data_IF_463091585577
#
_entry.id   IF_463091585577
#
_cell.length_a   1.000
_cell.length_b   1.000
_cell.length_c   1.000
_cell.angle_alpha   90.00
_cell.angle_beta   90.00
_cell.angle_gamma   90.00
#
_symmetry.space_group_name_H-M   'P 1'
#
loop_
_entity.id
_entity.type
_entity.pdbx_description
1 polymer ?
#
# COMPACT_ATOMS: atom_id res chain seq x y z
N UNK A 1 -28.87 -11.72 -14.31
CA UNK A 1 -28.09 -12.23 -15.28
C UNK A 1 -26.99 -12.14 -14.51
N UNK A 2 -26.60 -13.46 -14.29
CA UNK A 2 -25.37 -14.11 -13.67
C UNK A 2 -24.43 -13.41 -15.04
N UNK A 3 -23.75 -12.30 -15.17
CA UNK A 3 -23.08 -12.67 -16.19
C UNK A 3 -21.73 -13.77 -16.13
N UNK A 4 -21.15 -14.46 -17.09
CA UNK A 4 -20.36 -15.44 -17.02
C UNK A 4 -19.27 -14.45 -17.24
N UNK A 5 -18.58 -14.30 -15.23
CA UNK A 5 -17.19 -13.37 -15.21
C UNK A 5 -16.09 -13.78 -15.92
N UNK A 6 -15.79 -15.42 -16.27
CA UNK A 6 -14.70 -15.90 -16.61
C UNK A 6 -14.92 -15.32 -18.87
N UNK A 7 -15.68 -15.69 -19.06
CA UNK A 7 -16.33 -15.12 -20.19
C UNK A 7 -15.80 -13.59 -20.71
N UNK A 8 -15.87 -13.10 -19.76
CA UNK A 8 -15.97 -11.43 -19.93
C UNK A 8 -14.23 -11.48 -19.54
N UNK A 9 -14.04 -12.13 -19.06
CA UNK A 9 -11.92 -11.89 -18.28
C UNK A 9 -11.36 -12.62 -19.59
N UNK A 10 -11.57 -13.25 -20.13
CA UNK A 10 -11.58 -13.82 -21.34
C UNK A 10 -11.20 -12.75 -22.91
N UNK A 11 -12.61 -12.53 -22.97
CA UNK A 11 -12.90 -11.66 -23.91
C UNK A 11 -11.80 -10.53 -23.98
N UNK A 12 -11.76 -9.67 -22.43
CA UNK A 12 -10.72 -8.52 -22.90
C UNK A 12 -9.36 -8.90 -22.74
N UNK A 13 -9.02 -10.25 -22.27
CA UNK A 13 -7.36 -10.78 -22.64
C UNK A 13 -7.55 -10.93 -24.29
N UNK A 14 -8.40 -11.18 -25.13
CA UNK A 14 -7.85 -11.45 -26.11
C UNK A 14 -7.31 -10.56 -26.80
N UNK A 15 -7.53 -9.02 -26.38
CA UNK A 15 -6.76 -8.22 -26.84
C UNK A 15 -5.40 -7.97 -27.15
N UNK A 16 -4.55 -8.83 -26.49
CA UNK A 16 -3.48 -8.74 -25.96
C UNK A 16 -2.69 -10.24 -26.25
N UNK A 17 -1.73 -10.25 -27.36
CA UNK A 17 -0.96 -11.19 -28.02
C UNK A 17 -0.52 -12.00 -26.76
N UNK A 18 0.27 -11.09 -26.19
CA UNK A 18 0.95 -11.55 -24.75
C UNK A 18 0.46 -11.94 -23.56
N UNK A 19 -0.62 -11.85 -23.13
CA UNK A 19 -1.62 -12.61 -22.11
C UNK A 19 -2.29 -13.43 -22.60
N UNK A 20 -2.41 -13.60 -24.20
CA UNK A 20 -3.24 -14.68 -24.85
C UNK A 20 -1.98 -16.01 -24.87
N UNK A 21 -1.02 -15.80 -25.18
CA UNK A 21 0.05 -16.77 -24.93
C UNK A 21 0.71 -17.27 -23.91
N UNK A 22 0.86 -16.60 -22.54
CA UNK A 22 0.60 -16.80 -21.38
C UNK A 22 -0.45 -17.62 -20.84
N UNK A 23 -1.85 -17.27 -21.20
CA UNK A 23 -2.78 -18.07 -20.67
C UNK A 23 -2.72 -19.48 -21.49
N UNK A 24 -2.64 -19.72 -22.77
CA UNK A 24 -2.77 -20.67 -23.57
C UNK A 24 -2.60 -22.17 -22.89
N UNK A 25 -1.78 -22.16 -22.29
CA UNK A 25 -1.31 -23.59 -21.79
C UNK A 25 -1.40 -24.03 -20.84
N UNK A 26 -1.88 -22.97 -20.07
CA UNK A 26 -1.88 -23.05 -17.86
C UNK A 26 -2.82 -23.95 -17.76
N UNK A 27 -2.33 -25.13 -17.12
CA UNK A 27 -3.23 -26.37 -16.10
C UNK A 27 -4.52 -25.96 -15.68
N UNK A 28 -5.38 -26.75 -15.86
CA UNK A 28 -6.27 -26.34 -15.19
C UNK A 28 -6.28 -26.22 -13.52
N UNK A 29 -6.73 -25.23 -13.34
CA UNK A 29 -7.09 -25.19 -11.66
C UNK A 29 -7.61 -24.27 -11.65
N UNK A 30 -8.72 -24.76 -10.79
CA UNK A 30 -10.01 -24.15 -10.29
C UNK A 30 -11.52 -23.52 -11.26
N UNK A 31 -11.97 -24.09 -11.23
CA UNK A 31 -13.51 -22.95 -11.81
C UNK A 31 -14.41 -21.98 -10.63
N UNK A 32 -13.43 -22.02 -9.88
CA UNK A 32 -13.82 -20.90 -8.86
C UNK A 32 -13.37 -19.37 -9.00
N UNK A 33 -14.07 -18.42 -8.20
CA UNK A 33 -13.89 -16.95 -8.44
C UNK A 33 -12.17 -16.66 -8.07
N UNK A 34 -11.64 -17.18 -7.19
CA UNK A 34 -10.01 -17.16 -6.91
C UNK A 34 -9.34 -17.04 -7.67
N UNK A 35 -9.57 -18.77 -8.34
CA UNK A 35 -8.54 -18.84 -9.90
C UNK A 35 -8.58 -18.09 -11.08
N UNK A 36 -10.34 -18.03 -11.54
CA UNK A 36 -10.28 -16.94 -12.49
C UNK A 36 -10.05 -15.59 -12.32
N UNK A 37 -10.38 -14.90 -11.13
CA UNK A 37 -9.82 -13.68 -10.95
C UNK A 37 -7.90 -13.44 -11.11
N UNK A 38 -7.81 -14.55 -10.04
CA UNK A 38 -5.84 -15.08 -10.56
C UNK A 38 -5.22 -14.93 -11.96
N UNK A 39 -5.88 -15.97 -12.61
CA UNK A 39 -5.29 -16.21 -13.54
C UNK A 39 -5.73 -15.01 -14.93
N UNK A 40 -6.81 -14.56 -14.47
CA UNK A 40 -7.23 -13.57 -16.18
C UNK A 40 -7.09 -11.79 -15.35
N UNK A 41 -6.83 -11.75 -14.13
CA UNK A 41 -6.78 -10.34 -13.87
C UNK A 41 -5.76 -9.97 -12.82
N UNK A 42 -5.00 -10.70 -11.84
CA UNK A 42 -4.07 -10.55 -11.07
C UNK A 42 -2.95 -11.38 -11.39
N UNK A 43 -2.46 -12.18 -12.20
CA UNK A 43 -1.58 -12.71 -12.94
C UNK A 43 -1.18 -11.64 -14.00
N UNK A 44 -1.97 -11.25 -15.03
CA UNK A 44 -1.83 -10.40 -16.09
C UNK A 44 -0.94 -8.70 -15.25
N UNK A 45 -1.58 -8.32 -14.37
CA UNK A 45 -1.24 -6.96 -13.64
C UNK A 45 -0.05 -7.24 -12.81
N UNK A 46 0.68 -7.98 -12.55
CA UNK A 46 1.73 -8.63 -11.68
C UNK A 46 2.64 -8.70 -12.91
N UNK A 47 2.30 -9.21 -13.94
CA UNK A 47 3.33 -10.06 -14.98
C UNK A 47 3.78 -8.02 -15.46
N UNK A 48 2.35 -7.95 -16.12
CA UNK A 48 2.77 -5.72 -16.64
C UNK A 48 3.50 -5.06 -16.13
N UNK A 49 3.37 -5.19 -14.40
CA UNK A 49 3.99 -4.50 -13.41
C UNK A 49 5.36 -4.82 -13.43
N UNK A 50 5.82 -6.01 -13.82
CA UNK A 50 7.15 -6.76 -13.26
C UNK A 50 8.27 -6.35 -14.90
N UNK A 51 7.68 -7.00 -16.26
CA UNK A 51 8.34 -6.16 -16.83
C UNK A 51 8.42 -4.72 -17.43
N UNK A 52 7.44 -4.33 -16.96
CA UNK A 52 7.79 -2.94 -16.58
C UNK A 52 8.87 -1.91 -16.43
N UNK A 53 8.52 -2.88 -14.85
CA UNK A 53 9.55 -2.31 -13.65
C UNK A 53 11.43 -2.75 -14.05
N UNK A 54 11.16 -4.00 -14.88
CA UNK A 54 12.51 -5.05 -15.23
C UNK A 54 12.78 -3.94 -16.43
N UNK A 55 12.25 -3.28 -17.65
CA UNK A 55 12.93 -2.98 -18.71
C UNK A 55 12.96 -1.31 -18.10
N UNK A 56 12.17 -0.69 -17.56
CA UNK A 56 12.58 0.59 -16.89
C UNK A 56 13.95 0.88 -15.70
N UNK A 57 14.06 -0.05 -15.10
CA UNK A 57 15.09 -0.50 -14.12
C UNK A 57 16.35 -0.59 -15.08
N UNK A 58 16.76 -1.57 -16.17
CA UNK A 58 17.87 -1.88 -16.82
C UNK A 58 17.96 -0.63 -18.05
N UNK A 59 17.07 0.08 -18.37
CA UNK A 59 17.27 0.91 -18.85
C UNK A 59 17.83 2.30 -18.55
N UNK A 60 17.57 2.01 -17.10
CA UNK A 60 18.54 3.25 -16.13
C UNK A 60 19.60 2.54 -15.65
N UNK A 61 19.96 1.58 -15.55
CA UNK A 61 21.26 0.44 -15.42
C UNK A 61 21.28 0.34 -13.70
N UNK A 62 20.13 0.23 -13.54
CA UNK A 62 20.08 -0.26 -12.19
C UNK A 62 20.26 -1.25 -11.72
N UNK A 63 21.34 -1.73 -10.80
CA UNK A 63 21.95 -2.45 -10.41
C UNK A 63 21.55 -3.71 -9.28
N UNK A 64 20.40 -3.42 -8.17
CA UNK A 64 19.35 -3.48 -7.54
C UNK A 64 18.33 -2.75 -7.60
N UNK A 65 17.16 -3.91 -6.99
CA UNK A 65 16.01 -3.38 -6.80
C UNK A 65 15.39 -3.95 -5.65
N UNK A 66 14.81 -2.97 -4.44
CA UNK A 66 14.79 -3.55 -3.01
C UNK A 66 13.18 -3.33 -2.80
N UNK A 67 12.96 -4.43 -3.00
CA UNK A 67 11.11 -4.66 -3.26
C UNK A 67 10.53 -4.19 -1.33
N UNK A 68 9.71 -3.55 -0.92
CA UNK A 68 9.78 -3.16 0.26
C UNK A 68 8.46 -3.90 0.49
N UNK A 69 9.00 -4.67 1.97
CA UNK A 69 7.41 -5.32 2.74
C UNK A 69 6.23 -4.39 2.84
N UNK A 70 5.02 -5.03 3.03
CA UNK A 70 4.49 -6.35 2.42
C UNK A 70 4.46 -6.41 1.30
N UNK A 71 3.44 -5.44 0.44
CA UNK A 71 2.67 -5.96 -0.51
C UNK A 71 3.72 -5.66 -1.85
N UNK A 72 4.98 -5.69 -1.93
CA UNK A 72 5.90 -5.95 -2.65
C UNK A 72 6.36 -7.20 -2.81
N UNK A 73 5.46 -8.41 -1.90
CA UNK A 73 6.58 -9.96 -1.79
C UNK A 73 6.08 -10.55 -3.42
N UNK A 74 4.80 -10.52 -3.76
CA UNK A 74 4.44 -11.03 -4.65
C UNK A 74 5.80 -10.60 -6.16
N UNK A 75 5.73 -9.01 -6.45
CA UNK A 75 6.40 -8.51 -7.07
C UNK A 75 7.74 -8.67 -7.20
N UNK A 76 8.76 -9.20 -5.78
CA UNK A 76 9.50 -9.43 -5.58
C UNK A 76 10.15 -10.63 -6.55
N UNK A 77 8.80 -12.01 -5.94
CA UNK A 77 8.60 -13.32 -6.08
C UNK A 77 8.97 -13.38 -7.50
N UNK A 78 8.11 -12.93 -8.56
CA UNK A 78 7.76 -12.39 -10.02
C UNK A 78 9.32 -12.01 -10.28
N UNK A 79 9.64 -10.52 -10.33
CA UNK A 79 11.03 -10.49 -10.63
C UNK A 79 11.77 -11.03 -10.66
N UNK A 80 12.51 -11.98 -9.38
CA UNK A 80 13.52 -12.97 -9.35
C UNK A 80 13.09 -13.72 -10.76
N UNK A 81 12.05 -14.58 -10.81
CA UNK A 81 11.80 -15.56 -12.07
C UNK A 81 12.21 -14.99 -13.18
N UNK A 82 11.84 -13.60 -13.63
CA UNK A 82 12.36 -12.90 -15.16
C UNK A 82 13.69 -13.07 -14.41
N UNK A 83 14.38 -12.54 -13.69
CA UNK A 83 15.60 -12.06 -13.48
C UNK A 83 16.61 -13.40 -13.84
N UNK A 84 16.44 -14.32 -13.02
CA UNK A 84 16.71 -15.61 -13.73
C UNK A 84 16.94 -15.99 -15.02
N UNK A 85 15.18 -16.05 -15.24
CA UNK A 85 15.10 -17.04 -16.41
C UNK A 85 15.74 -15.96 -17.81
N UNK A 86 15.39 -15.09 -17.80
CA UNK A 86 15.87 -14.17 -19.27
C UNK A 86 17.68 -13.20 -18.85
N UNK A 87 18.34 -13.81 -17.70
CA UNK A 87 19.49 -13.54 -16.99
C UNK A 87 19.53 -11.50 -16.95
N UNK A 88 19.04 -11.06 -16.47
CA UNK A 88 18.86 -9.63 -16.34
C UNK A 88 19.65 -9.54 -15.27
N UNK A 89 20.86 -8.37 -16.06
CA UNK A 89 21.80 -7.59 -14.53
C UNK A 89 21.06 -7.04 -13.71
N UNK A 90 20.05 -7.54 -12.68
CA UNK A 90 19.74 -7.07 -11.43
C UNK A 90 19.72 -8.06 -10.33
N UNK A 91 20.05 -7.50 -8.91
CA UNK A 91 19.63 -8.24 -8.07
C UNK A 91 18.56 -7.71 -7.37
N UNK A 92 17.38 -8.39 -6.98
CA UNK A 92 16.55 -8.17 -6.05
C UNK A 92 16.55 -8.88 -4.90
N UNK A 93 16.35 -7.57 -4.09
CA UNK A 93 16.30 -8.10 -2.42
C UNK A 93 15.33 -8.09 -2.18
N UNK A 94 14.31 -8.87 -1.11
CA UNK A 94 12.84 -8.55 -0.30
C UNK A 94 13.27 -7.14 0.70
N UNK A 95 13.38 -6.36 1.04
CA UNK A 95 13.53 -5.20 2.23
C UNK A 95 12.22 -5.31 3.13
N UNK A 96 12.22 -6.09 4.29
CA UNK A 96 11.58 -5.85 5.17
C UNK A 96 11.57 -4.73 6.01
N UNK A 97 10.50 -4.26 5.82
CA UNK A 97 10.59 -2.40 6.57
C UNK A 97 8.82 -2.35 6.79
N UNK A 98 8.75 -1.43 7.13
CA UNK A 98 7.37 -0.38 7.33
C UNK A 98 7.27 0.68 7.72
N UNK A 99 6.55 2.11 7.69
CA UNK A 99 6.82 3.20 8.10
C UNK A 99 7.23 3.06 10.15
N UNK A 100 6.55 1.78 10.68
CA UNK A 100 7.05 1.80 11.62
C UNK A 100 8.38 1.57 12.20
N UNK A 101 8.58 0.72 11.86
CA UNK A 101 10.27 -0.04 11.78
C UNK A 101 11.44 1.06 11.44
N UNK A 102 10.74 1.74 10.28
CA UNK A 102 11.52 2.92 9.90
C UNK A 102 11.77 4.29 10.73
N UNK A 103 10.56 5.00 11.75
CA UNK A 103 10.41 5.87 11.76
C UNK A 103 10.97 5.90 13.65
N UNK A 104 10.30 4.97 14.32
CA UNK A 104 10.88 4.52 15.55
C UNK A 104 11.96 5.03 15.83
N UNK A 105 13.04 4.61 14.52
CA UNK A 105 14.55 4.52 15.48
C UNK A 105 15.05 6.02 14.71
N UNK A 106 14.30 6.68 14.49
CA UNK A 106 14.89 8.56 14.23
C UNK A 106 13.94 9.36 14.79
N UNK A 107 12.75 8.67 15.70
CA UNK A 107 12.26 9.76 16.10
C UNK A 107 12.99 10.27 17.66
N UNK A 108 14.22 10.13 17.73
CA UNK A 108 15.13 11.23 19.23
C UNK A 108 15.65 12.15 18.08
N UNK A 109 15.58 11.90 17.18
CA UNK A 109 16.85 12.89 16.45
C UNK A 109 15.59 14.25 15.66
N UNK A 110 14.38 14.37 15.70
CA UNK A 110 13.49 15.12 15.44
C UNK A 110 12.54 14.72 16.11
N UNK A 111 11.93 15.36 17.09
CA UNK A 111 11.16 15.05 18.70
C UNK A 111 9.79 15.67 17.62
N UNK A 112 9.80 16.89 16.85
CA UNK A 112 8.51 17.66 16.45
C UNK A 112 7.58 16.87 15.52
N UNK A 113 9.03 16.26 14.13
CA UNK A 113 8.38 15.43 13.18
C UNK A 113 7.61 14.23 13.85
N UNK A 114 8.54 13.49 14.71
CA UNK A 114 7.60 12.64 15.96
C UNK A 114 6.42 12.60 15.95
N UNK A 115 5.90 13.81 16.57
CA UNK A 115 4.97 14.04 17.58
C UNK A 115 3.84 14.00 16.51
N UNK A 116 4.43 15.01 15.45
CA UNK A 116 3.61 15.37 14.03
C UNK A 116 3.24 13.85 13.41
N UNK A 117 3.97 13.16 13.48
CA UNK A 117 3.65 11.61 13.02
C UNK A 117 3.00 10.67 13.56
N UNK A 118 3.16 10.98 14.64
CA UNK A 118 2.15 10.54 15.79
C UNK A 118 0.68 10.80 16.28
N UNK A 119 0.65 11.31 16.13
CA UNK A 119 -0.95 12.34 16.37
C UNK A 119 -1.54 12.79 14.54
N UNK A 120 -1.19 11.72 13.68
CA UNK A 120 -1.95 11.78 12.55
C UNK A 120 -2.81 10.81 12.92
N UNK A 121 -3.99 11.86 12.27
CA UNK A 121 -5.41 11.03 12.16
C UNK A 121 -5.59 9.43 11.44
N UNK A 122 -6.44 8.93 11.74
CA UNK A 122 -6.29 7.50 11.70
C UNK A 122 -8.16 7.07 11.82
N UNK A 123 -9.14 5.95 11.50
CA UNK A 123 -9.76 5.75 11.49
C UNK A 123 -10.74 6.07 13.39
N UNK A 124 -9.56 5.50 13.96
CA UNK A 124 -10.20 4.93 15.38
C UNK A 124 -8.85 5.81 16.41
N UNK A 125 -8.24 6.68 15.80
CA UNK A 125 -7.34 7.65 16.70
C UNK A 125 -7.51 7.43 18.57
N UNK A 126 -6.81 7.60 19.11
CA UNK A 126 -6.79 7.75 20.70
C UNK A 126 -5.67 7.61 21.25
N UNK A 127 -5.74 8.25 22.44
CA UNK A 127 -4.35 8.52 23.47
C UNK A 127 -3.82 6.67 23.37
N UNK A 128 -4.30 5.96 23.61
CA UNK A 128 -3.55 4.39 23.62
C UNK A 128 -2.76 4.11 22.33
N UNK A 129 -3.43 4.46 21.19
CA UNK A 129 -2.70 4.09 19.41
C UNK A 129 -1.58 5.23 19.69
N UNK A 130 -1.38 6.45 20.09
CA UNK A 130 -0.81 7.19 20.11
C UNK A 130 0.61 6.37 20.45
N UNK A 131 0.13 6.46 22.29
CA UNK A 131 1.46 5.66 23.00
C UNK A 131 1.73 4.08 22.18
N UNK A 132 1.03 3.45 21.65
CA UNK A 132 1.44 2.49 21.10
C UNK A 132 2.17 2.66 19.75
N UNK A 133 1.59 3.66 18.77
CA UNK A 133 2.61 4.32 17.55
C UNK A 133 4.35 4.55 18.15
N UNK A 134 4.16 5.21 19.18
CA UNK A 134 5.31 5.73 19.94
C UNK A 134 6.18 4.59 20.53
N UNK A 135 5.75 3.39 20.83
CA UNK A 135 6.74 1.89 20.95
C UNK A 135 6.38 2.11 22.23
N UNK A 136 5.73 2.47 23.43
CA UNK A 136 5.54 2.63 25.11
C UNK A 136 4.73 1.24 25.14
N UNK A 137 5.39 0.97 26.30
CA UNK A 137 5.14 -0.54 27.21
C UNK A 137 3.94 -0.26 27.99
N UNK A 138 3.35 -1.18 28.14
CA UNK A 138 2.12 -1.13 29.00
C UNK A 138 1.87 0.01 30.16
N UNK A 139 2.76 -0.36 31.25
CA UNK A 139 3.47 0.64 32.25
C UNK A 139 3.79 1.92 32.10
N UNK A 140 4.48 2.39 30.90
CA UNK A 140 4.73 3.99 30.67
C UNK A 140 3.67 4.04 30.12
N UNK A 141 2.46 3.78 29.32
CA UNK A 141 1.30 4.19 29.07
C UNK A 141 0.74 4.45 30.21
N UNK A 142 0.65 3.71 31.05
CA UNK A 142 -0.36 3.97 31.86
C UNK A 142 0.43 5.42 32.91
N UNK A 143 1.66 5.48 33.03
CA UNK A 143 2.55 6.57 33.56
C UNK A 143 2.23 7.57 33.18
N UNK A 144 2.18 7.67 31.01
CA UNK A 144 1.55 8.61 30.53
C UNK A 144 -0.15 9.60 30.90
N UNK A 145 -0.49 8.35 31.11
CA UNK A 145 -2.44 8.40 31.03
C UNK A 145 -2.08 9.15 32.38
N UNK A 146 -1.56 9.49 33.56
CA UNK A 146 -1.71 9.63 34.94
C UNK A 146 -0.33 10.88 34.63
N UNK A 147 0.16 11.13 34.40
CA UNK A 147 0.52 12.43 34.02
C UNK A 147 -0.15 13.63 32.84
N UNK A 148 -0.51 13.07 32.31
CA UNK A 148 -1.37 14.01 30.77
C UNK A 148 -2.61 14.49 32.19
N UNK A 149 -3.49 13.46 32.79
CA UNK A 149 -4.92 13.39 33.94
C UNK A 149 -5.90 13.93 32.79
N UNK A 150 -6.03 13.19 31.77
CA UNK A 150 -7.06 13.69 30.71
C UNK A 150 -8.25 13.60 31.17
N UNK A 151 -9.69 14.40 30.87
CA UNK A 151 -10.71 14.30 31.60
C UNK A 151 -12.04 12.84 30.64
N UNK A 152 -10.75 11.67 29.86
CA UNK A 152 -11.78 11.09 29.16
C UNK A 152 -10.43 9.60 29.53
N UNK A 153 -11.38 8.13 29.39
CA UNK A 153 -10.00 7.21 28.92
C UNK A 153 -9.81 7.17 28.07
N UNK A 154 -8.08 6.84 27.77
CA UNK A 154 -7.35 6.29 27.15
C UNK A 154 -7.70 5.82 25.90
N UNK A 155 -8.58 4.76 25.81
CA UNK A 155 -9.21 4.10 24.55
C UNK A 155 -10.33 4.87 23.81
N UNK A 156 -10.67 6.20 24.12
CA UNK A 156 -11.89 7.28 23.47
C UNK A 156 -11.16 7.77 22.45
N UNK A 157 -11.57 7.64 21.05
CA UNK A 157 -11.84 8.57 19.56
C UNK A 157 -11.79 9.66 19.84
N UNK A 158 -10.60 9.96 19.35
CA UNK A 158 -9.96 11.74 19.55
C UNK A 158 -10.73 12.33 18.20
N UNK A 159 -11.71 13.65 18.38
CA UNK A 159 -12.35 14.50 17.19
C UNK A 159 -10.34 14.67 16.60
N UNK A 160 -10.30 16.00 16.03
CA UNK A 160 -9.35 16.95 15.34
C UNK A 160 -8.89 17.63 16.47
N UNK A 161 -9.72 18.47 17.15
CA UNK A 161 -9.35 19.42 17.97
C UNK A 161 -9.02 18.57 19.26
N UNK A 162 -9.58 17.75 19.76
CA UNK A 162 -9.07 16.80 20.67
C UNK A 162 -7.61 16.54 20.43
N UNK A 163 -7.37 16.24 19.06
CA UNK A 163 -6.28 15.02 18.80
C UNK A 163 -4.86 16.54 18.86
N UNK A 164 -5.17 17.68 18.44
CA UNK A 164 -4.09 19.03 18.51
C UNK A 164 -4.20 19.18 20.41
N UNK A 165 -5.19 19.27 20.80
CA UNK A 165 -4.50 19.19 22.52
C UNK A 165 -3.57 18.01 23.20
N UNK A 166 -4.09 17.01 22.65
CA UNK A 166 -2.76 16.14 22.82
C UNK A 166 -1.48 16.10 22.35
N UNK A 167 -1.45 17.06 21.45
CA UNK A 167 -0.17 16.76 20.49
C UNK A 167 0.54 17.83 21.32
N UNK A 168 -0.33 19.27 21.81
CA UNK A 168 0.53 19.96 22.71
C UNK A 168 0.84 19.33 23.72
N UNK A 169 0.21 18.85 24.70
CA UNK A 169 -0.05 17.60 25.76
C UNK A 169 1.44 16.83 26.04
N UNK A 170 1.18 16.27 25.19
CA UNK A 170 2.59 15.33 24.93
C UNK A 170 3.62 15.98 24.17
N UNK A 171 3.81 17.41 24.07
CA UNK A 171 5.02 17.70 23.29
C UNK A 171 5.71 18.67 24.67
N UNK A 172 4.51 18.47 26.53
CA UNK A 172 5.19 19.15 27.53
C UNK A 172 4.82 17.77 28.20
N UNK A 173 4.84 16.60 28.20
CA UNK A 173 4.81 15.24 28.64
C UNK A 173 6.19 14.70 28.84
N UNK A 174 7.37 15.14 30.12
CA UNK A 174 8.18 14.76 30.04
C UNK A 174 8.54 12.82 30.47
N UNK A 175 7.74 11.96 30.91
CA UNK A 175 7.42 10.51 31.14
C UNK A 175 7.42 10.29 29.67
N UNK A 176 6.86 10.80 28.60
CA UNK A 176 6.34 10.58 27.36
C UNK A 176 7.30 10.78 26.30
N UNK A 177 8.12 11.78 26.43
CA UNK A 177 9.47 12.25 25.72
C UNK A 177 10.45 11.40 26.09
N UNK A 178 10.73 11.45 27.59
CA UNK A 178 11.74 10.28 28.13
C UNK A 178 11.76 8.83 27.83
N UNK A 179 10.20 8.12 27.52
CA UNK A 179 10.34 6.62 27.36
C UNK A 179 10.23 6.74 25.51
N UNK A 180 9.69 7.88 24.76
CA UNK A 180 9.69 7.59 23.00
C UNK A 180 11.67 7.81 23.04
N UNK A 181 12.33 8.95 23.80
CA UNK A 181 13.20 9.29 22.94
C UNK A 181 14.56 7.52 23.49
N UNK A 182 14.33 6.79 24.62
CA UNK A 182 14.62 5.79 24.89
C UNK A 182 14.65 5.05 24.10
N UNK A 183 13.32 4.04 23.69
CA UNK A 183 12.88 3.30 22.30
C UNK A 183 13.68 3.42 21.32
N UNK A 184 13.40 4.83 21.03
CA UNK A 184 13.91 5.41 19.62
C UNK A 184 15.81 5.31 19.17
N UNK A 185 15.98 5.72 20.50
CA UNK A 185 17.44 5.39 20.09
C UNK A 185 18.32 3.90 20.32
N UNK A 186 17.24 3.32 21.30
CA UNK A 186 17.89 1.31 21.93
C UNK A 186 17.66 0.82 20.14
N UNK A 187 16.58 1.49 19.60
CA UNK A 187 16.17 0.84 17.89
C UNK A 187 17.21 1.28 17.31
N UNK A 188 17.78 2.01 16.74
CA UNK A 188 18.56 2.94 15.96
C UNK A 188 19.54 1.45 15.56
N UNK A 189 20.51 0.58 16.24
CA UNK A 189 21.54 0.26 16.38
C UNK A 189 21.04 -0.96 15.56
N UNK A 190 20.23 -1.57 15.44
CA UNK A 190 19.79 -2.79 14.96
C UNK A 190 18.85 -2.46 13.37
N UNK A 191 18.56 -1.50 13.49
CA UNK A 191 18.16 -0.35 12.48
C UNK A 191 19.02 -0.54 11.31
N UNK A 192 20.00 0.33 11.52
CA UNK A 192 21.43 0.16 11.35
C UNK A 192 22.19 -0.79 10.58
N UNK A 193 22.01 -1.79 11.38
CA UNK A 193 22.53 -3.08 11.17
C UNK A 193 21.99 -3.79 10.22
N UNK A 194 20.78 -4.21 10.03
CA UNK A 194 20.01 -4.43 9.45
C UNK A 194 19.93 -3.86 7.60
N UNK A 195 20.07 -2.15 7.29
CA UNK A 195 20.15 -1.30 6.45
C UNK A 195 21.41 -1.96 6.05
N UNK A 196 22.55 -1.66 6.34
CA UNK A 196 24.13 -1.89 6.35
C UNK A 196 24.48 -3.10 5.81
N UNK A 197 23.82 -4.40 6.49
CA UNK A 197 23.38 -6.06 5.94
C UNK A 197 23.07 -6.18 4.26
N UNK A 198 22.01 -5.31 4.42
CA UNK A 198 21.02 -5.41 3.17
C UNK A 198 21.65 -4.47 2.34
N UNK A 199 22.87 -3.73 2.17
CA UNK A 199 23.36 -3.15 1.89
C UNK A 199 23.18 -1.64 0.58
N UNK A 200 21.97 -1.36 1.82
CA UNK A 200 21.68 -0.48 1.19
C UNK A 200 22.43 1.36 1.46
N UNK A 201 24.27 1.09 2.33
CA UNK A 201 24.67 2.05 2.10
C UNK A 201 26.21 1.48 1.28
N UNK A 202 26.11 0.27 0.64
CA UNK A 202 27.16 0.54 -0.56
C UNK A 202 26.85 1.65 -1.69
N UNK A 203 27.97 1.93 -2.45
CA UNK A 203 27.69 2.92 -3.62
C UNK A 203 27.38 2.33 -4.12
N UNK A 204 26.02 1.38 -5.05
CA UNK A 204 25.49 0.93 -5.94
C UNK A 204 24.31 1.44 -6.48
N UNK A 205 24.06 1.68 -8.03
CA UNK A 205 22.58 2.32 -8.48
C UNK A 205 21.32 1.43 -7.89
N UNK A 206 20.81 1.73 -7.03
CA UNK A 206 19.70 0.97 -6.79
C UNK A 206 18.06 1.95 -6.55
N UNK A 207 17.15 0.85 -6.71
CA UNK A 207 15.90 1.56 -6.24
C UNK A 207 15.27 0.73 -5.79
N UNK A 208 14.26 1.92 -4.92
CA UNK A 208 12.86 0.39 -4.28
C UNK A 208 11.83 0.38 -4.59
N UNK A 209 11.39 -0.81 -5.15
CA UNK A 209 9.68 -1.18 -5.26
C UNK A 209 8.69 -1.19 -4.62
N UNK A 210 7.68 -0.70 -4.57
CA UNK A 210 6.50 -0.16 -3.75
C UNK A 210 5.49 -0.15 -4.07
N UNK A 211 3.96 -0.69 -3.99
CA UNK A 211 3.02 -0.74 -4.50
C UNK A 211 2.16 1.22 -4.80
N UNK A 212 2.59 1.89 -3.66
CA UNK A 212 2.24 3.13 -3.47
C UNK A 212 1.83 3.74 -1.86
N UNK A 213 0.78 4.40 -1.46
CA UNK A 213 0.33 5.57 -2.88
C UNK A 213 0.67 6.81 -2.57
N UNK A 214 1.64 7.21 -1.60
CA UNK A 214 1.38 8.69 -1.27
C UNK A 214 3.23 8.77 -1.29
N UNK A 215 4.31 7.55 -1.84
CA UNK A 215 5.58 7.83 -1.43
C UNK A 215 6.55 7.94 -0.14
N UNK A 216 5.38 7.80 0.86
CA UNK A 216 6.09 8.31 2.37
C UNK A 216 7.29 7.41 2.82
N UNK A 217 6.98 6.36 2.30
CA UNK A 217 7.74 4.86 2.65
C UNK A 217 9.54 5.39 2.31
N UNK A 218 9.79 6.01 0.62
CA UNK A 218 11.09 6.40 0.15
C UNK A 218 11.43 7.38 0.68
N UNK A 219 10.53 8.41 0.90
CA UNK A 219 10.63 9.68 1.87
C UNK A 219 11.46 9.26 3.07
N UNK A 220 11.02 8.79 3.73
CA UNK A 220 11.25 8.30 5.27
C UNK A 220 12.48 6.90 4.94
N UNK A 221 12.66 6.34 3.93
CA UNK A 221 14.01 5.69 4.01
C UNK A 221 14.73 6.47 3.60
N UNK A 222 14.94 7.34 2.64
CA UNK A 222 15.86 8.22 2.52
C UNK A 222 16.29 8.93 3.40
N UNK A 223 15.61 9.62 4.40
CA UNK A 223 16.21 10.17 5.81
C UNK A 223 16.51 9.58 6.39
N UNK A 224 16.23 8.17 6.39
CA UNK A 224 17.13 6.84 7.83
C UNK A 224 18.53 6.79 7.37
N UNK A 225 18.54 6.94 5.47
CA UNK A 225 19.94 7.01 5.27
C UNK A 225 20.96 7.84 5.18
N UNK A 226 20.05 9.27 4.89
CA UNK A 226 20.67 10.24 4.89
C UNK A 226 21.46 10.37 6.55
N UNK A 227 20.72 10.20 7.44
CA UNK A 227 21.24 10.30 8.69
C UNK A 227 22.57 8.64 9.09
N UNK A 228 22.46 8.00 8.68
CA UNK A 228 23.58 7.06 8.20
C UNK A 228 24.68 7.66 7.30
N UNK A 229 24.82 8.42 6.39
CA UNK A 229 25.85 9.26 5.62
C UNK A 229 25.54 8.53 3.98
N UNK A 230 24.46 8.06 4.10
CA UNK A 230 23.92 7.93 2.63
C UNK A 230 23.61 9.12 1.82
N UNK A 231 24.27 9.77 0.57
CA UNK A 231 24.31 11.07 -0.19
C UNK A 231 23.36 10.73 -1.10
N UNK A 232 23.08 9.82 -1.73
CA UNK A 232 22.49 9.59 -3.29
C UNK A 232 20.77 8.81 -2.50
N UNK A 233 20.07 9.91 -2.81
CA UNK A 233 18.78 9.34 -2.78
C UNK A 233 18.21 8.24 -3.67
N UNK A 234 17.45 7.37 -3.24
CA UNK A 234 16.22 6.47 -3.88
C UNK A 234 15.66 6.80 -4.69
N UNK A 235 16.15 5.93 -5.80
CA UNK A 235 14.74 6.14 -6.68
C UNK A 235 13.64 4.83 -6.73
N UNK A 236 12.62 5.51 -7.04
CA UNK A 236 11.26 4.33 -6.40
C UNK A 236 10.98 3.81 -7.64
N UNK A 237 10.12 2.82 -8.09
CA UNK A 237 9.09 2.53 -8.70
C UNK A 237 7.66 1.75 -8.27
N UNK A 238 6.46 2.62 -8.39
CA UNK A 238 5.53 2.37 -8.09
C UNK A 238 4.16 1.43 -8.99
N UNK A 239 3.71 0.88 -8.28
CA UNK A 239 2.08 0.39 -9.32
C UNK A 239 1.46 1.56 -9.35
N UNK A 240 1.36 2.77 -8.48
CA UNK A 240 0.66 3.75 -8.40
C UNK A 240 0.73 5.00 -7.72
N UNK A 241 1.12 6.31 -7.97
CA UNK A 241 0.97 7.13 -6.82
C UNK A 241 -0.33 8.07 -6.89
N UNK A 242 -1.00 8.80 -5.76
CA UNK A 242 -2.06 9.41 -5.86
C UNK A 242 -1.49 11.08 -5.44
N UNK A 243 -0.53 11.08 -4.72
CA UNK A 243 0.61 12.09 -4.55
C UNK A 243 1.80 12.05 -4.55
N UNK A 244 2.45 13.25 -3.81
CA UNK A 244 4.03 12.99 -3.99
C UNK A 244 3.79 13.91 -2.54
N UNK A 245 5.23 13.01 -1.44
CA UNK A 245 5.40 14.06 -0.45
C UNK A 245 6.12 15.13 -1.27
N UNK A 246 6.15 16.52 -0.27
CA UNK A 246 6.17 17.90 -0.34
C UNK A 246 7.73 17.50 -0.26
N UNK A 247 8.42 18.42 -1.82
CA UNK A 247 9.68 18.62 -1.72
C UNK A 247 10.25 17.39 -2.20
N UNK A 248 9.26 16.24 -3.11
CA UNK A 248 9.55 15.45 -3.77
C UNK A 248 10.27 15.70 -4.65
N UNK A 249 11.95 15.10 -5.26
CA UNK A 249 12.30 15.31 -6.50
C UNK A 249 11.05 13.93 -7.57
N UNK A 250 10.45 14.72 -8.23
CA UNK A 250 9.90 13.99 -9.36
C UNK A 250 10.07 13.05 -10.30
N UNK A 251 11.40 13.43 -10.37
CA UNK A 251 12.25 12.32 -11.17
C UNK A 251 12.36 11.17 -10.46
N UNK A 252 12.29 10.84 -9.63
CA UNK A 252 12.89 9.73 -8.83
C UNK A 252 11.78 8.88 -8.17
N UNK A 253 10.25 8.99 -8.88
CA UNK A 253 9.17 8.45 -8.70
C UNK A 253 8.65 7.86 -9.77
N UNK A 254 8.82 6.53 -10.27
CA UNK A 254 7.94 5.80 -11.87
C UNK A 254 6.95 5.42 -10.95
N UNK A 255 5.86 5.46 -12.08
CA UNK A 255 4.63 4.90 -11.81
C UNK A 255 4.45 4.13 -12.83
N UNK A 256 3.68 3.18 -12.80
CA UNK A 256 2.99 2.18 -13.83
C UNK A 256 1.74 2.50 -14.13
N UNK A 257 0.55 2.11 -13.77
CA UNK A 257 -0.05 2.48 -14.18
C UNK A 257 -0.70 4.07 -13.62
N UNK A 258 -0.84 4.62 -12.67
CA UNK A 258 -1.49 6.00 -12.62
C UNK A 258 -0.10 6.80 -11.79
N UNK A 259 -0.24 8.16 -12.14
CA UNK A 259 0.83 9.54 -10.79
C UNK A 259 -0.56 10.05 -10.77
N UNK A 260 0.29 11.31 -10.02
CA UNK A 260 -0.64 12.06 -9.35
C UNK A 260 -1.15 13.15 -10.28
N UNK A 261 -0.52 13.23 -11.74
CA UNK A 261 -1.27 13.82 -12.78
C UNK A 261 -1.66 12.76 -14.06
N UNK A 262 -2.01 11.88 -13.80
CA UNK A 262 -2.42 10.81 -14.68
C UNK A 262 -3.82 10.99 -14.77
N UNK A 263 -4.71 10.58 -15.61
CA UNK A 263 -5.83 10.36 -15.95
C UNK A 263 -6.75 10.12 -14.87
N UNK A 264 -7.99 11.01 -14.45
CA UNK A 264 -8.61 10.14 -13.08
C UNK A 264 -9.37 8.71 -13.48
N UNK A 265 -9.47 8.40 -14.18
CA UNK A 265 -10.43 6.91 -14.67
C UNK A 265 -9.79 6.21 -14.24
N UNK A 266 -8.15 6.17 -14.41
CA UNK A 266 -7.39 5.27 -13.51
C UNK A 266 -7.65 4.89 -11.80
N UNK A 267 -7.47 6.41 -11.24
CA UNK A 267 -7.54 6.45 -9.93
C UNK A 267 -9.20 5.84 -9.31
N UNK A 268 -10.21 6.56 -9.86
CA UNK A 268 -11.68 6.16 -9.64
C UNK A 268 -11.59 4.69 -9.43
N UNK A 269 -11.58 3.66 -10.53
CA UNK A 269 -11.98 2.49 -10.69
C UNK A 269 -10.91 1.35 -10.19
N UNK A 270 -9.52 2.28 -9.18
CA UNK A 270 -8.80 1.44 -9.05
C UNK A 270 -9.13 1.21 -6.98
N UNK A 271 -9.13 0.07 -6.66
CA UNK A 271 -8.93 -0.19 -5.13
C UNK A 271 -7.55 -0.52 -4.17
N UNK A 272 -7.14 0.54 -3.89
CA UNK A 272 -5.73 0.43 -3.45
C UNK A 272 -5.59 -0.19 -2.12
N UNK A 273 -6.72 -0.67 -1.20
CA UNK A 273 -6.70 -1.39 0.01
C UNK A 273 -6.83 -2.88 -0.42
N UNK A 274 -8.07 -3.32 -1.33
CA UNK A 274 -7.78 -4.61 -2.17
C UNK A 274 -6.90 -4.93 -3.15
N UNK A 275 -5.81 -4.13 -3.32
CA UNK A 275 -4.73 -4.40 -4.06
C UNK A 275 -3.53 -4.91 -2.98
N UNK A 276 -3.42 -3.86 -2.11
CA UNK A 276 -2.48 -4.20 -0.57
C UNK A 276 -2.89 -5.27 -0.12
N UNK A 277 -4.44 -5.91 0.39
CA UNK A 277 -4.47 -6.99 0.92
C UNK A 277 -4.19 -8.73 -0.18
N UNK A 278 -4.45 -8.07 -1.28
CA UNK A 278 -4.32 -9.26 -2.24
C UNK A 278 -2.96 -9.35 -2.47
N UNK A 279 -2.21 -8.46 -2.52
CA UNK A 279 -0.50 -8.38 -2.66
C UNK A 279 0.35 -8.94 -1.31
N UNK A 280 -0.01 -8.77 -0.06
CA UNK A 280 0.49 -8.94 0.45
C UNK A 280 1.58 -10.21 1.02
N UNK A 281 2.55 -9.84 1.74
CA UNK A 281 3.38 -11.26 2.39
C UNK A 281 2.74 -12.18 3.14
N UNK A 282 2.90 -13.36 3.39
CA UNK A 282 2.29 -14.63 4.02
C UNK A 282 3.32 -13.88 5.43
N UNK A 283 3.42 -13.17 6.00
CA UNK A 283 3.88 -12.61 7.58
C UNK A 283 3.50 -11.50 7.87
N UNK A 284 3.51 -11.00 9.21
CA UNK A 284 3.25 -9.92 9.72
C UNK A 284 3.90 -8.69 9.05
N UNK A 285 3.38 -7.17 9.97
CA UNK A 285 4.29 -6.56 9.59
C UNK A 285 5.78 -5.87 10.16
N UNK A 286 6.59 -5.54 9.59
CA UNK A 286 7.76 -5.44 10.01
C UNK A 286 7.66 -4.55 11.10
N UNK A 287 7.88 -4.89 12.04
CA UNK A 287 7.96 -3.65 13.55
C UNK A 287 9.57 -3.34 14.35
N UNK A 288 10.76 -4.09 13.52
CA UNK A 288 11.78 -3.90 14.45
C UNK A 288 12.68 -5.07 13.68
N UNK A 289 13.68 -4.55 14.21
CA UNK A 289 15.02 -5.32 14.20
C UNK A 289 15.73 -6.27 15.00
N UNK A 290 16.42 -7.14 15.09
CA UNK A 290 17.26 -7.80 16.23
C UNK A 290 18.55 -8.41 15.37
N UNK A 291 19.61 -8.57 16.25
CA UNK A 291 20.96 -9.63 15.96
C UNK A 291 20.76 -10.89 16.38
N UNK A 292 21.14 -11.72 15.70
CA UNK A 292 21.25 -12.95 16.30
C UNK A 292 22.48 -13.25 15.82
N UNK A 293 23.11 -13.73 16.35
CA UNK A 293 24.41 -13.74 16.26
C UNK A 293 25.30 -13.02 15.13
N UNK A 294 25.99 -13.35 14.08
CA UNK A 294 26.30 -12.19 12.71
C UNK A 294 25.03 -11.68 12.34
N UNK A 295 23.85 -12.37 12.37
CA UNK A 295 23.37 -11.52 11.26
C UNK A 295 21.88 -10.34 11.76
N UNK A 296 21.90 -9.06 11.19
CA UNK A 296 20.47 -8.36 11.40
C UNK A 296 19.36 -9.03 10.99
N UNK A 297 17.89 -9.67 11.72
CA UNK A 297 17.13 -9.90 11.12
C UNK A 297 15.81 -9.07 11.55
N UNK A 298 14.61 -9.22 10.72
CA UNK A 298 13.32 -8.32 10.77
C UNK A 298 12.71 -8.90 12.05
N UNK A 299 11.86 -8.89 12.88
CA UNK A 299 10.74 -8.76 13.83
C UNK A 299 9.65 -8.59 13.22
N UNK A 300 9.10 -9.71 12.90
CA UNK A 300 7.42 -9.79 12.25
C UNK A 300 6.45 -9.43 14.05
N UNK A 301 5.56 -8.70 13.36
CA UNK A 301 4.32 -8.64 14.10
C UNK A 301 3.42 -10.31 13.92
N UNK A 302 2.19 -10.48 14.38
CA UNK A 302 1.04 -11.26 13.94
C UNK A 302 0.72 -11.76 12.23
N UNK A 303 0.84 -12.78 12.36
CA UNK A 303 0.13 -13.08 11.16
C UNK A 303 -0.90 -14.00 11.19
N UNK A 304 -1.94 -13.96 10.41
CA UNK A 304 -2.96 -14.90 10.85
C UNK A 304 -2.73 -15.96 9.35
N UNK A 305 -3.07 -17.34 10.28
CA UNK A 305 -2.98 -18.51 9.27
C UNK A 305 -4.02 -18.74 7.66
N UNK A 306 -4.83 -17.92 8.04
CA UNK A 306 -5.64 -18.01 7.40
C UNK A 306 -5.40 -17.04 6.01
N UNK A 307 -4.78 -15.97 6.57
CA UNK A 307 -4.23 -14.86 5.53
C UNK A 307 -3.12 -15.30 4.72
N UNK A 308 -1.75 -16.14 5.60
CA UNK A 308 -1.52 -16.83 4.72
C UNK A 308 -1.43 -18.09 4.00
N UNK A 309 -2.28 -19.13 4.30
CA UNK A 309 -3.07 -19.39 3.44
C UNK A 309 -3.60 -19.05 2.28
N UNK A 310 -4.56 -18.36 2.42
CA UNK A 310 -4.58 -17.54 1.09
C UNK A 310 -3.80 -16.61 0.24
N UNK A 311 -2.73 -16.40 0.88
CA UNK A 311 -1.32 -15.69 0.12
C UNK A 311 -0.58 -17.18 -0.81
N UNK A 312 -0.23 -17.94 0.02
CA UNK A 312 -0.14 -19.09 -0.66
C UNK A 312 -0.71 -19.66 -1.53
N UNK A 313 -2.06 -19.94 -1.20
CA UNK A 313 -3.09 -19.68 -2.50
C UNK A 313 -2.91 -19.01 -3.68
N UNK A 314 -3.49 -17.65 -3.43
CA UNK A 314 -2.83 -16.93 -4.67
C UNK A 314 -1.40 -16.92 -5.23
N UNK A 315 -0.49 -17.06 -4.84
CA UNK A 315 0.95 -17.29 -5.62
C UNK A 315 0.76 -18.41 -6.17
N UNK A 316 0.14 -19.44 -5.63
CA UNK A 316 0.64 -20.87 -6.40
C UNK A 316 -0.63 -20.88 -7.80
N UNK A 317 -1.71 -19.65 -7.75
CA UNK A 317 -2.62 -19.94 -9.10
C UNK A 317 -1.70 -18.90 -9.82
N UNK A 318 -0.79 -17.74 -9.68
CA UNK A 318 -0.75 -16.83 -10.33
C UNK A 318 1.26 -16.87 -11.13
N UNK A 319 1.70 -18.07 -10.36
CA UNK A 319 3.11 -17.90 -10.78
C UNK A 319 3.06 -18.90 -11.74
N UNK A 320 2.18 -19.58 -12.27
CA UNK A 320 1.89 -20.58 -13.51
C UNK A 320 2.28 -19.98 -14.71
N UNK A 321 1.27 -19.06 -14.68
CA UNK A 321 1.61 -17.74 -15.63
C UNK A 321 2.52 -16.58 -15.91
N UNK A 322 3.15 -16.46 -14.63
CA UNK A 322 4.07 -15.36 -14.68
C UNK A 322 5.54 -16.29 -14.99
N UNK A 323 5.63 -17.58 -15.18
CA UNK A 323 6.77 -18.76 -15.25
C UNK A 323 6.42 -18.10 -16.97
N UNK A 324 5.54 -18.50 -17.63
CA UNK A 324 5.30 -18.38 -19.19
C UNK A 324 5.40 -17.46 -20.13
N UNK A 325 5.06 -15.85 -18.98
CA UNK A 325 5.17 -14.60 -19.38
C UNK A 325 6.79 -14.93 -19.34
N UNK A 326 7.14 -15.38 -18.65
CA UNK A 326 8.59 -14.84 -18.72
C UNK A 326 9.35 -15.11 -19.76
N UNK A 327 9.26 -16.98 -19.88
CA UNK A 327 9.69 -17.80 -21.23
C UNK A 327 9.49 -17.73 -22.30
N UNK A 328 8.02 -16.56 -22.69
CA UNK A 328 7.62 -16.05 -24.31
C UNK A 328 8.12 -14.78 -24.47
N UNK A 329 8.30 -14.05 -23.29
CA UNK A 329 8.72 -12.67 -23.65
C UNK A 329 10.41 -12.27 -23.22
N UNK A 330 10.81 -11.22 -23.52
CA UNK A 330 12.10 -10.61 -23.94
C UNK A 330 12.00 -9.13 -23.25
N UNK A 331 12.04 -9.12 -22.22
CA UNK A 331 11.80 -8.07 -21.41
C UNK A 331 12.18 -6.61 -22.12
N UNK A 332 13.82 -6.83 -22.91
CA UNK A 332 14.70 -5.95 -23.33
C UNK A 332 13.77 -5.65 -25.07
N UNK A 333 13.00 -6.25 -25.32
CA UNK A 333 12.80 -6.10 -26.59
C UNK A 333 11.63 -5.95 -26.84
N UNK A 334 11.03 -5.70 -25.64
CA UNK A 334 8.84 -5.19 -25.69
C UNK A 334 9.28 -4.40 -26.27
N UNK A 335 8.21 -4.08 -27.04
CA UNK A 335 7.95 -2.36 -27.30
C UNK A 335 6.99 -1.20 -26.42
N UNK A 336 7.44 -0.17 -26.30
CA UNK A 336 6.68 0.75 -25.71
C UNK A 336 5.37 0.67 -26.09
N UNK A 337 4.63 0.26 -27.01
CA UNK A 337 3.25 0.37 -27.56
C UNK A 337 3.19 -1.24 -26.84
N UNK A 338 3.35 -2.34 -26.93
CA UNK A 338 3.00 -3.46 -26.36
C UNK A 338 2.63 -3.14 -24.62
N UNK A 339 3.62 -2.77 -24.05
CA UNK A 339 3.69 -2.31 -22.71
C UNK A 339 2.57 -1.65 -22.17
N UNK A 340 2.23 -0.82 -23.32
CA UNK A 340 1.07 0.52 -23.18
C UNK A 340 -0.29 -0.33 -23.15
N UNK A 341 -0.34 -1.17 -23.79
CA UNK A 341 -1.50 -2.23 -24.95
C UNK A 341 -2.22 -2.95 -23.77
N UNK A 342 -0.76 -3.50 -23.55
CA UNK A 342 -1.51 -4.74 -22.40
C UNK A 342 -1.56 -4.16 -21.09
N UNK A 343 -1.03 -2.51 -20.55
CA UNK A 343 -1.71 -2.30 -19.47
C UNK A 343 -2.95 -1.45 -19.26
N UNK A 344 -3.43 -1.19 -20.74
CA UNK A 344 -4.69 -0.82 -21.29
C UNK A 344 -5.46 -2.23 -20.77
N UNK A 345 -5.28 -3.28 -21.13
CA UNK A 345 -6.45 -3.96 -20.82
C UNK A 345 -6.11 -4.70 -19.37
N UNK A 346 -4.74 -4.65 -19.04
CA UNK A 346 -5.09 -5.03 -17.14
C UNK A 346 -5.73 -3.79 -16.40
N UNK A 347 -5.60 -2.60 -16.99
CA UNK A 347 -7.16 -1.60 -16.31
C UNK A 347 -8.02 -1.92 -16.46
N UNK A 348 -8.50 -2.49 -17.77
CA UNK A 348 -10.68 -3.07 -18.09
C UNK A 348 -10.50 -4.02 -16.72
N UNK A 349 -9.31 -4.94 -17.37
CA UNK A 349 -9.84 -5.95 -16.13
C UNK A 349 -9.72 -6.01 -14.51
N UNK A 350 -8.81 -5.21 -13.92
CA UNK A 350 -8.82 -4.34 -12.16
C UNK A 350 -9.85 -3.59 -12.47
N UNK A 351 -10.20 -2.77 -13.44
CA UNK A 351 -11.63 -1.82 -12.88
C UNK A 351 -12.67 -2.81 -12.90
N UNK A 352 -13.14 -4.05 -13.80
CA UNK A 352 -13.96 -4.55 -13.64
C UNK A 352 -14.24 -5.81 -12.71
N UNK A 353 -13.36 -6.23 -11.80
CA UNK A 353 -12.92 -6.92 -10.41
C UNK A 353 -13.07 -5.88 -9.06
N UNK A 354 -12.36 -4.57 -9.31
CA UNK A 354 -12.64 -3.47 -8.06
C UNK A 354 -14.08 -2.63 -8.30
N UNK A 355 -14.09 -2.31 -9.34
CA UNK A 355 -15.52 -1.26 -9.01
C UNK A 355 -16.65 -1.69 -9.45
N UNK A 356 -17.00 -2.85 -10.00
CA UNK A 356 -18.09 -3.66 -10.31
C UNK A 356 -17.92 -5.25 -10.09
N UNK A 357 -17.49 -5.87 -8.56
CA UNK A 357 -17.30 -7.20 -8.87
C UNK A 357 -18.96 -7.66 -8.82
N UNK A 358 -18.88 -9.37 -9.31
CA UNK A 358 -19.42 -10.36 -8.71
C UNK A 358 -19.80 -10.75 -7.59
N UNK A 359 -21.17 -10.98 -6.85
CA UNK A 359 -21.01 -11.60 -5.94
C UNK A 359 -19.98 -12.89 -5.24
N UNK A 360 -19.79 -14.05 -6.69
CA UNK A 360 -18.80 -14.58 -6.37
C UNK A 360 -17.61 -14.10 -5.62
N UNK A 361 -17.22 -12.89 -6.45
CA UNK A 361 -15.96 -12.56 -6.20
C UNK A 361 -15.89 -11.50 -4.88
N UNK A 362 -16.49 -11.25 -4.39
CA UNK A 362 -17.18 -10.70 -3.02
C UNK A 362 -16.98 -11.85 -2.41
N UNK A 363 -17.34 -12.73 -2.45
CA UNK A 363 -17.30 -13.89 -1.18
C UNK A 363 -16.28 -14.40 -0.97
N UNK A 364 -15.20 -14.75 -2.66
CA UNK A 364 -13.75 -14.70 -1.97
C UNK A 364 -13.51 -13.82 -1.62
N UNK A 365 -12.80 -12.57 -1.68
CA UNK A 365 -12.21 -11.33 -1.10
C UNK A 365 -12.92 -10.43 -0.84
N UNK A 366 -13.86 -10.30 -0.05
CA UNK A 366 -14.49 -9.77 0.35
C UNK A 366 -14.38 -10.38 2.30
N UNK A 367 -13.85 -10.62 2.39
CA UNK A 367 -13.75 -11.72 3.70
C UNK A 367 -12.10 -11.51 4.07
N UNK A 368 -11.07 -10.97 3.18
CA UNK A 368 -9.79 -10.74 3.46
C UNK A 368 -9.82 -9.59 4.49
N UNK A 369 -9.09 -10.12 6.11
CA UNK A 369 -8.85 -9.11 7.00
C UNK A 369 -7.84 -7.97 6.42
N UNK A 370 -7.94 -6.46 6.79
CA UNK A 370 -7.52 -5.45 6.78
C UNK A 370 -7.73 -4.23 7.76
N UNK A 371 -6.59 -3.69 7.58
CA UNK A 371 -6.82 -2.25 8.72
C UNK A 371 -5.88 -0.90 7.74
N UNK A 372 -6.39 -0.01 8.30
CA UNK A 372 -5.93 1.80 8.12
C UNK A 372 -4.65 2.54 8.61
N UNK A 373 -4.45 1.45 9.96
CA UNK A 373 -3.72 1.36 10.85
C UNK A 373 -2.00 1.83 10.54
N UNK A 374 -1.25 2.26 10.83
CA UNK A 374 0.12 2.34 11.55
C UNK A 374 0.33 1.01 11.98
N UNK A 375 -0.26 0.28 13.06
CA UNK A 375 0.09 -1.08 14.10
C UNK A 375 -1.03 -1.87 13.25
N UNK A 376 -0.68 -3.46 13.42
CA UNK A 376 -1.71 -4.16 13.03
C UNK A 376 -2.36 -4.45 14.14
N UNK A 377 -3.67 -4.77 14.26
CA UNK A 377 -4.62 -4.90 14.85
C UNK A 377 -6.04 -4.77 14.74
N UNK A 378 -7.11 -5.09 15.55
CA UNK A 378 -8.59 -5.25 14.84
C UNK A 378 -8.98 -4.79 13.36
N UNK A 379 -8.46 -6.17 12.89
CA UNK A 379 -8.44 -6.42 11.00
C UNK A 379 -10.28 -6.45 11.12
N UNK A 380 -10.72 -6.15 10.02
CA UNK A 380 -12.02 -5.79 9.45
C UNK A 380 -12.27 -6.57 7.88
N UNK A 381 -13.19 -7.51 7.51
CA UNK A 381 -13.49 -8.07 6.49
C UNK A 381 -13.51 -6.31 5.40
N UNK A 382 -12.50 -6.77 4.42
CA UNK A 382 -12.26 -5.36 3.45
C UNK A 382 -13.83 -5.01 2.90
N UNK A 383 -14.57 -6.06 2.84
CA UNK A 383 -15.84 -5.43 2.44
C UNK A 383 -16.45 -6.07 3.22
N UNK A 384 -16.58 -4.63 4.40
CA UNK A 384 -17.58 -4.44 5.20
C UNK A 384 -19.34 -4.97 4.68
N UNK A 385 -20.46 -5.91 5.99
CA UNK A 385 -21.50 -5.65 6.07
C UNK A 385 -21.55 -4.62 6.27
N UNK A 386 -22.30 -3.46 5.43
CA UNK A 386 -23.14 -2.70 6.03
C UNK A 386 -24.77 -2.51 5.31
N UNK A 387 -25.51 -1.99 5.92
CA UNK A 387 -26.42 -1.54 6.14
C UNK A 387 -26.83 -0.57 5.28
N UNK A 388 -28.30 -0.05 4.41
CA UNK A 388 -28.74 0.76 3.43
C UNK A 388 -28.20 2.43 4.02
N UNK A 389 -28.52 2.63 5.45
CA UNK A 389 -28.40 3.82 6.01
C UNK A 389 -26.61 4.20 6.12
N UNK A 390 -25.72 3.50 6.38
CA UNK A 390 -24.41 2.97 6.28
C UNK A 390 -23.88 3.38 4.87
N UNK A 391 -24.27 3.19 3.45
CA UNK A 391 -24.29 2.72 2.30
C UNK A 391 -24.55 4.43 1.68
N UNK A 392 -25.77 4.69 1.93
CA UNK A 392 -25.78 6.31 1.58
C UNK A 392 -24.88 7.44 2.19
N UNK A 393 -24.00 7.19 3.79
CA UNK A 393 -23.84 7.56 4.09
C UNK A 393 -21.90 8.25 2.88
N UNK A 394 -21.72 7.23 2.32
CA UNK A 394 -20.40 6.92 1.22
C UNK A 394 -21.30 8.03 0.13
N UNK A 395 -22.20 8.58 -0.31
CA UNK A 395 -22.91 9.24 -1.74
C UNK A 395 -22.44 10.82 -1.15
N UNK A 396 -22.21 11.47 -2.56
CA UNK A 396 -21.70 12.76 -2.83
C UNK A 396 -22.37 13.86 -1.60
N UNK A 397 -23.65 13.83 -1.12
CA UNK A 397 -24.37 14.81 -0.23
C UNK A 397 -23.67 14.35 0.97
N UNK A 398 -24.16 13.46 1.29
CA UNK A 398 -23.19 12.71 2.82
C UNK A 398 -21.93 13.22 3.03
N UNK A 399 -21.05 12.94 2.09
CA UNK A 399 -19.81 13.11 2.10
C UNK A 399 -19.33 14.82 2.12
N UNK A 400 -19.76 15.42 1.07
CA UNK A 400 -19.68 17.08 1.43
C UNK A 400 -20.03 17.28 2.80
N UNK A 401 -20.93 17.05 3.43
CA UNK A 401 -21.66 17.85 4.94
C UNK A 401 -20.44 17.16 5.34
N UNK A 402 -19.67 15.79 5.59
CA UNK A 402 -19.08 15.83 6.48
C UNK A 402 -17.76 16.43 6.16
N UNK A 403 -17.30 16.54 5.50
CA UNK A 403 -15.90 17.45 5.29
C UNK A 403 -16.25 18.59 5.57
N UNK A 404 -17.47 19.17 5.58
CA UNK A 404 -17.55 20.65 5.68
C UNK A 404 -17.36 20.83 7.30
N UNK A 405 -17.95 19.46 8.23
CA UNK A 405 -17.21 19.90 9.69
C UNK A 405 -18.59 19.96 10.51
N UNK A 406 -19.79 19.89 9.90
CA UNK A 406 -21.46 20.22 10.20
C UNK A 406 -22.15 18.52 10.52
N UNK A 407 -21.27 17.83 10.32
CA UNK A 407 -22.01 16.20 10.78
C UNK A 407 -21.76 15.59 11.73
N UNK A 408 -22.70 14.37 12.50
CA UNK A 408 -21.86 13.72 13.63
C UNK A 408 -20.90 12.54 13.39
N UNK A 409 -20.38 11.83 14.31
CA UNK A 409 -19.36 11.44 14.17
C UNK A 409 -19.29 10.42 12.72
N UNK A 410 -18.14 10.52 12.21
CA UNK A 410 -17.70 9.78 10.80
C UNK A 410 -18.29 8.76 10.66
N UNK A 411 -18.76 8.58 9.09
CA UNK A 411 -19.49 7.13 8.85
C UNK A 411 -18.54 6.11 9.40
N UNK A 412 -19.22 4.51 9.34
CA UNK A 412 -18.89 3.19 9.21
C UNK A 412 -18.06 2.81 7.77
N UNK A 413 -16.88 3.15 7.26
CA UNK A 413 -16.27 3.21 6.06
C UNK A 413 -15.74 1.64 5.92
N UNK A 414 -15.85 1.70 4.40
CA UNK A 414 -15.78 -0.11 3.97
C UNK A 414 -14.51 0.51 3.37
N UNK A 415 -13.14 -0.44 3.79
CA UNK A 415 -12.35 -0.82 2.49
C UNK A 415 -12.30 -0.91 1.27
N UNK A 416 -12.99 -1.59 0.93
CA UNK A 416 -14.11 -2.02 -0.25
C UNK A 416 -15.22 -1.66 0.15
N UNK A 417 -15.70 -0.43 -0.48
CA UNK A 417 -17.11 -0.21 -0.43
C UNK A 417 -17.96 -1.02 -2.16
N UNK A 418 -17.49 -0.88 -3.02
CA UNK A 418 -17.91 -1.50 -4.14
C UNK A 418 -18.74 -3.50 -3.53
N UNK A 419 -17.51 -3.37 -2.88
CA UNK A 419 -17.93 -5.27 -2.56
C UNK A 419 -18.88 -5.42 -1.54
N UNK A 420 -18.69 -4.16 -0.60
CA UNK A 420 -19.74 -3.89 0.62
C UNK A 420 -21.20 -3.87 -0.54
N UNK A 421 -21.59 -2.98 -1.22
CA UNK A 421 -22.19 -2.57 -1.92
C UNK A 421 -23.46 -3.63 -2.47
N UNK A 422 -22.18 -5.28 -2.99
CA UNK A 422 -23.09 -5.92 -4.10
C UNK A 422 -22.79 -6.81 -2.71
N UNK A 423 -22.31 -6.69 -1.99
CA UNK A 423 -22.74 -7.86 -0.56
C UNK A 423 -23.87 -8.01 0.05
N UNK A 424 -24.29 -6.62 0.14
CA UNK A 424 -25.56 -6.12 1.30
C UNK A 424 -26.74 -5.08 0.70
N UNK A 425 -25.90 -4.85 -0.25
CA UNK A 425 -26.82 -3.73 -0.68
C UNK A 425 -28.21 -4.13 -1.42
N UNK A 426 -29.35 -3.36 -1.31
CA UNK A 426 -30.71 -3.66 -1.97
C UNK A 426 -30.65 -2.67 -3.42
N UNK A 427 -29.86 -1.82 -3.53
CA UNK A 427 -29.46 -0.91 -4.80
C UNK A 427 -28.50 -0.92 -5.70
N UNK A 428 -27.79 -2.21 -5.60
CA UNK A 428 -26.42 -2.21 -5.89
C UNK A 428 -26.26 -0.76 -7.39
N UNK A 429 -26.79 -1.34 -8.41
CA UNK A 429 -26.60 -0.18 -9.35
C UNK A 429 -26.53 1.67 -9.02
N UNK A 430 -27.28 1.66 -8.30
CA UNK A 430 -28.05 3.08 -7.29
C UNK A 430 -26.26 3.30 -6.63
N UNK A 431 -26.07 2.44 -5.91
CA UNK A 431 -25.17 3.01 -4.30
C UNK A 431 -23.65 2.91 -5.24
N UNK A 432 -22.93 1.88 -6.58
CA UNK A 432 -22.29 1.77 -7.03
C UNK A 432 -22.31 3.30 -8.35
N UNK A 433 -23.08 3.81 -8.56
CA UNK A 433 -23.33 4.95 -9.29
C UNK A 433 -22.58 6.16 -8.70
N UNK A 434 -23.07 6.60 -7.32
CA UNK A 434 -23.48 7.16 -6.60
C UNK A 434 -22.00 7.55 -6.05
N UNK A 435 -21.48 6.15 -5.79
CA UNK A 435 -19.95 6.31 -5.06
C UNK A 435 -18.88 6.63 -6.42
N UNK A 436 -19.51 6.01 -7.65
CA UNK A 436 -17.86 6.34 -8.65
C UNK A 436 -18.14 7.84 -8.78
N UNK A 437 -19.31 8.49 -9.12
CA UNK A 437 -19.33 10.05 -8.57
C UNK A 437 -18.42 10.90 -7.49
N UNK A 438 -19.37 10.31 -6.06
CA UNK A 438 -17.98 10.40 -5.25
C UNK A 438 -16.70 10.57 -5.63
N UNK A 439 -15.78 9.46 -6.10
CA UNK A 439 -14.56 9.02 -6.19
C UNK A 439 -14.28 10.37 -7.41
N UNK A 440 -14.83 10.34 -8.42
CA UNK A 440 -14.39 11.63 -9.30
C UNK A 440 -14.31 13.04 -8.79
N UNK A 441 -15.09 13.08 -8.03
CA UNK A 441 -15.55 14.36 -6.87
C UNK A 441 -14.08 14.51 -6.24
N UNK A 442 -14.32 13.41 -5.34
CA UNK A 442 -12.62 13.58 -4.67
C UNK A 442 -11.33 13.35 -5.64
N UNK A 443 -11.45 12.88 -6.51
CA UNK A 443 -9.66 12.92 -7.01
C UNK A 443 -9.97 14.04 -7.83
N UNK A 444 -10.86 14.43 -8.55
CA UNK A 444 -10.75 15.86 -9.25
C UNK A 444 -10.47 17.35 -8.03
N UNK A 445 -10.48 17.04 -7.33
CA UNK A 445 -10.37 17.80 -5.80
C UNK A 445 -9.15 17.83 -5.29
N UNK A 446 -8.17 16.54 -5.57
CA UNK A 446 -7.06 16.47 -5.01
C UNK A 446 -6.24 16.73 -6.59
N UNK A 447 -6.38 16.43 -7.47
CA UNK A 447 -5.31 17.00 -8.76
C UNK A 447 -5.54 18.36 -8.95
N UNK A 448 -7.12 19.13 -8.00
CA UNK A 448 -6.65 20.70 -8.69
C UNK A 448 -5.81 21.55 -7.17
N UNK A 449 -5.66 20.38 -6.13
CA UNK A 449 -4.79 20.76 -4.90
C UNK A 449 -3.30 20.61 -5.30
N UNK A 450 -3.07 19.64 -5.78
CA UNK A 450 -1.70 19.08 -5.95
C UNK A 450 -1.19 20.22 -6.99
N UNK A 451 -1.95 20.29 -8.55
CA UNK A 451 -1.85 21.22 -9.52
C UNK A 451 -1.70 22.58 -8.57
N UNK A 452 -2.59 23.11 -7.91
CA UNK A 452 -1.96 24.40 -7.32
C UNK A 452 -0.72 23.99 -6.16
N UNK A 453 -0.37 23.39 -5.56
CA UNK A 453 0.93 23.35 -4.73
C UNK A 453 2.06 23.50 -5.74
N UNK A 454 2.22 22.85 -6.86
CA UNK A 454 3.17 22.62 -7.57
C UNK A 454 3.42 24.32 -8.48
N UNK A 455 2.44 24.71 -9.10
CA UNK A 455 2.68 26.49 -9.13
C UNK A 455 2.96 27.46 -8.21
N UNK A 456 2.74 26.96 -6.95
CA UNK A 456 3.72 27.48 -5.47
C UNK A 456 4.68 27.23 -5.48
N UNK A 457 5.44 25.60 -5.50
CA UNK A 457 6.98 25.39 -5.71
C UNK A 457 8.00 26.15 -7.04
N UNK A 458 6.83 26.16 -8.35
CA UNK A 458 7.85 26.78 -9.17
C UNK A 458 7.98 28.29 -8.87
N UNK A 459 7.38 29.12 -8.35
CA UNK A 459 7.74 30.24 -7.98
C UNK A 459 8.55 30.96 -6.82
N UNK A 460 9.29 29.70 -6.31
CA UNK A 460 10.33 29.94 -5.11
C UNK A 460 11.42 29.12 -5.50
N UNK A 461 11.85 28.46 -6.09
CA UNK A 461 12.98 27.41 -6.97
C UNK A 461 13.40 28.59 -7.94
#
# INVERSE_FOLDING_TARGET
MQDDRLALYQRECQNSPQIVHALQELPLIGEDAISIVCRYVLAPALGGFTQWLLKEACKAQKQRLYFLARDGYLMYRAALLFCEKQRLPIECRYLSCSRYSLRIPIFHLDTEAALAYLCRGSLQISLERILTRAGLTADEKEAVSQELSLPYGPTVRLSHTRLAQIHESLRQCSTFLAAMNRHSAEAMPALKGYLSQEGLLEDRTDAIVDSGWTGSMQMVLNEVLSHMGRIRPLSGYYWGLYELPVHANRTLYHCYDFSPTSPLKAKVFFNNCLFEAIFTAPHGMTTGYRKLGDQYVPHYGFSDARRNAFVERIEAEIFPYIERLAEHTQILELSSEDLYNDRTIIQRLLQRFMAAPSPAEVACFGSLPFSDDVLEGEEQPIALPLNEKELTQSHPLHKLVAISGRGKLPPRESAWYEGSVVRCGKHIRYHLWQYTLYQWMRYSRKRLMYMRGKRRDSRYG
#
